data_IF_259296533849
#
_entry.id   IF_259296533849
#
_cell.length_a   1.000
_cell.length_b   1.000
_cell.length_c   1.000
_cell.angle_alpha   90.00
_cell.angle_beta   90.00
_cell.angle_gamma   90.00
#
_symmetry.space_group_name_H-M   'P 1'
#
loop_
_entity.id
_entity.type
_entity.pdbx_description
1 polymer ?
#
# COMPACT_ATOMS: atom_id res chain seq x y z
N UNK A 1 13.58 12.34 5.46
CA UNK A 1 12.98 11.79 4.24
C UNK A 1 11.47 11.96 4.72
N UNK A 2 10.18 11.87 4.11
CA UNK A 2 8.98 11.87 4.36
C UNK A 2 8.08 10.42 3.12
N UNK A 3 7.14 9.73 3.73
CA UNK A 3 6.33 9.11 2.98
C UNK A 3 4.89 9.53 3.67
N UNK A 4 4.22 9.80 2.63
CA UNK A 4 2.67 9.63 2.75
C UNK A 4 2.12 8.49 2.35
N UNK A 5 1.39 8.11 3.17
CA UNK A 5 0.25 7.08 2.53
C UNK A 5 -0.99 7.23 2.82
N UNK A 6 -1.52 6.73 1.92
CA UNK A 6 -3.18 6.75 1.67
C UNK A 6 -3.55 5.37 1.40
N UNK A 7 -4.62 5.08 2.44
CA UNK A 7 -5.45 4.14 1.98
C UNK A 7 -6.72 4.69 1.67
N UNK A 8 -7.26 3.67 0.81
CA UNK A 8 -8.22 3.73 -0.12
C UNK A 8 -9.93 3.28 0.05
N UNK A 9 -10.60 3.81 0.73
CA UNK A 9 -11.78 3.93 0.95
C UNK A 9 -13.50 4.24 0.38
N UNK A 10 -14.02 3.31 -0.64
CA UNK A 10 -15.40 3.64 -1.01
C UNK A 10 -16.10 4.59 -0.42
N UNK A 11 -16.74 4.18 1.13
CA UNK A 11 -17.71 4.90 1.68
C UNK A 11 -17.37 5.96 3.08
N UNK A 12 -16.16 5.97 2.81
CA UNK A 12 -15.26 7.09 3.95
C UNK A 12 -14.59 7.89 3.31
N UNK A 13 -14.06 8.28 1.95
CA UNK A 13 -12.72 8.81 1.42
C UNK A 13 -12.04 8.44 2.28
N UNK A 14 -10.47 8.91 1.76
CA UNK A 14 -9.61 8.21 2.08
C UNK A 14 -8.69 8.80 3.58
N UNK A 15 -8.08 8.14 3.91
CA UNK A 15 -7.57 7.84 5.23
C UNK A 15 -5.91 7.85 5.08
N UNK A 16 -4.91 9.45 5.31
CA UNK A 16 -3.49 9.41 5.44
C UNK A 16 -2.92 9.47 6.25
N UNK A 17 -1.76 9.32 6.37
CA UNK A 17 -0.57 8.88 7.54
C UNK A 17 0.85 9.67 6.68
N UNK A 18 1.10 10.25 7.41
CA UNK A 18 2.68 10.80 6.99
C UNK A 18 3.30 10.23 8.60
N UNK A 19 4.63 9.64 7.55
CA UNK A 19 5.45 9.40 8.27
C UNK A 19 7.12 10.42 8.02
N UNK A 20 7.89 10.26 9.15
CA UNK A 20 9.30 10.51 8.65
C UNK A 20 9.93 9.64 8.76
N UNK A 21 11.50 9.88 8.23
CA UNK A 21 12.34 9.19 8.52
C UNK A 21 12.65 8.31 10.15
N UNK A 22 12.36 8.81 11.08
CA UNK A 22 12.57 8.38 12.50
C UNK A 22 10.95 7.40 12.84
N UNK A 23 10.28 7.29 11.62
CA UNK A 23 9.15 6.71 11.79
C UNK A 23 8.08 6.75 12.78
N UNK A 24 8.19 8.57 12.98
CA UNK A 24 7.23 9.40 13.70
C UNK A 24 5.92 9.45 12.89
N UNK A 25 4.54 9.29 13.57
CA UNK A 25 3.60 9.94 12.37
C UNK A 25 3.33 11.54 12.82
N UNK A 26 3.58 11.99 11.58
CA UNK A 26 3.83 13.59 11.81
C UNK A 26 2.23 14.04 11.74
N UNK A 27 1.95 13.54 10.68
CA UNK A 27 0.17 14.30 10.39
C UNK A 27 -0.54 13.10 9.90
N UNK A 28 -2.12 13.41 9.95
CA UNK A 28 -2.67 12.37 9.24
C UNK A 28 -3.96 13.19 9.41
N UNK A 29 -4.78 12.83 8.06
CA UNK A 29 -5.87 13.39 7.61
C UNK A 29 -7.04 11.90 7.68
N UNK A 30 -8.56 12.27 7.61
CA UNK A 30 -9.51 11.27 7.43
C UNK A 30 -10.52 11.72 6.23
N UNK A 31 -11.27 10.85 5.58
CA UNK A 31 -12.24 11.20 5.30
C UNK A 31 -12.20 11.99 4.02
N UNK A 32 -10.91 11.98 3.64
CA UNK A 32 -10.70 12.90 2.42
C UNK A 32 -11.05 12.49 1.13
N UNK A 33 -11.59 13.70 0.34
CA UNK A 33 -12.25 13.39 -0.71
C UNK A 33 -10.81 12.98 -2.24
N UNK A 34 -11.26 12.04 -3.06
CA UNK A 34 -10.11 11.99 -4.23
C UNK A 34 -10.13 12.91 -4.55
N UNK A 35 -10.63 14.15 -4.79
CA UNK A 35 -10.58 15.74 -5.69
C UNK A 35 -9.76 16.65 -4.83
N UNK A 36 -9.85 15.94 -3.67
CA UNK A 36 -8.93 17.17 -2.52
C UNK A 36 -7.54 16.87 -2.87
N UNK A 37 -6.82 16.01 -3.35
CA UNK A 37 -5.67 15.36 -3.00
C UNK A 37 -4.35 16.26 -3.70
N UNK A 38 -5.57 16.57 -4.57
CA UNK A 38 -4.31 17.67 -5.70
C UNK A 38 -3.93 18.78 -4.93
N UNK A 39 -4.57 19.28 -3.99
CA UNK A 39 -4.44 20.51 -2.86
C UNK A 39 -3.31 19.75 -1.62
N UNK A 40 -4.23 18.60 -0.87
CA UNK A 40 -3.91 18.43 0.26
C UNK A 40 -2.14 17.67 0.25
N UNK A 41 -2.11 17.12 -0.62
CA UNK A 41 -0.73 16.55 -0.75
C UNK A 41 0.58 16.92 -1.05
N UNK A 42 0.87 17.89 -2.08
CA UNK A 42 1.48 18.69 -1.66
C UNK A 42 1.79 19.83 -0.41
N UNK A 43 0.96 20.30 0.69
CA UNK A 43 0.99 20.18 1.92
C UNK A 43 1.97 19.52 2.61
N UNK A 44 1.26 18.39 3.01
CA UNK A 44 2.02 17.23 3.79
C UNK A 44 3.75 17.12 3.00
N UNK A 45 4.00 17.81 1.95
CA UNK A 45 5.37 17.72 1.71
C UNK A 45 6.24 16.20 1.66
N UNK A 46 5.38 15.21 1.26
CA UNK A 46 5.96 13.89 1.25
C UNK A 46 7.64 13.68 0.38
N UNK A 47 8.08 12.64 0.34
CA UNK A 47 9.80 12.49 -0.97
C UNK A 47 8.28 11.43 -1.76
N UNK A 48 7.78 10.75 -0.79
CA UNK A 48 7.06 9.47 -2.15
C UNK A 48 5.94 9.41 -1.55
N UNK A 49 4.88 9.08 -2.08
CA UNK A 49 3.48 9.40 -1.93
C UNK A 49 3.06 7.53 -2.35
N UNK A 50 2.77 6.68 -0.93
CA UNK A 50 2.35 5.39 -0.96
C UNK A 50 0.73 5.16 -1.09
N UNK A 51 0.10 4.58 -1.77
CA UNK A 51 -1.54 4.15 -2.20
C UNK A 51 -1.72 2.98 -2.69
N UNK A 52 -2.46 2.45 -1.43
CA UNK A 52 -3.22 1.39 -1.21
C UNK A 52 -4.03 1.11 -2.56
N UNK A 53 -3.91 0.74 -3.67
CA UNK A 53 -4.64 0.32 -4.78
C UNK A 53 -3.99 0.72 -5.89
N UNK A 54 -4.48 0.00 -7.13
CA UNK A 54 -3.96 -0.19 -8.58
C UNK A 54 -4.09 1.10 -9.03
N UNK A 55 -3.44 1.40 -9.82
CA UNK A 55 -2.94 2.88 -10.72
C UNK A 55 -3.84 2.85 -11.97
N UNK A 56 -4.21 1.61 -12.48
CA UNK A 56 -5.20 1.21 -13.75
C UNK A 56 -5.56 -0.10 -13.84
N UNK A 57 -6.79 -0.60 -14.85
CA UNK A 57 -6.97 -2.00 -15.00
C UNK A 57 -5.56 -2.71 -15.60
N UNK A 58 -5.61 -4.01 -15.41
CA UNK A 58 -4.71 -5.01 -16.45
C UNK A 58 -4.58 -4.74 -17.59
N UNK A 59 -3.43 -4.23 -18.60
CA UNK A 59 -3.76 -4.47 -19.64
C UNK A 59 -4.06 -5.60 -20.84
N UNK A 60 -4.36 -7.15 -19.88
CA UNK A 60 -4.99 -8.09 -20.50
C UNK A 60 -5.42 -9.32 -19.54
N UNK A 61 -6.91 -9.88 -19.64
CA UNK A 61 -6.95 -11.20 -18.91
C UNK A 61 -7.35 -10.53 -17.50
N UNK A 62 -7.34 -11.54 -16.49
CA UNK A 62 -8.49 -11.19 -15.37
C UNK A 62 -7.64 -10.91 -14.09
N UNK A 63 -5.99 -10.80 -14.20
CA UNK A 63 -5.04 -10.22 -13.05
C UNK A 63 -3.77 -9.58 -13.69
N UNK A 64 -3.06 -9.05 -12.89
CA UNK A 64 -1.96 -7.90 -13.52
C UNK A 64 -1.01 -8.97 -13.31
N UNK A 65 -0.06 -8.65 -13.61
CA UNK A 65 1.30 -9.54 -12.90
C UNK A 65 1.68 -9.64 -11.81
N UNK A 66 2.14 -8.36 -10.99
CA UNK A 66 2.04 -8.25 -9.64
C UNK A 66 1.33 -9.03 -8.98
N UNK A 67 0.06 -9.36 -9.10
CA UNK A 67 -0.81 -9.93 -7.99
C UNK A 67 -0.71 -11.60 -8.13
N UNK A 68 -0.45 -11.97 -9.61
CA UNK A 68 -0.21 -13.58 -9.48
C UNK A 68 1.53 -13.90 -8.95
N UNK A 69 2.44 -13.14 -9.35
CA UNK A 69 3.72 -13.16 -8.26
C UNK A 69 3.73 -12.99 -6.86
N UNK A 70 2.47 -12.01 -6.07
CA UNK A 70 2.19 -12.08 -5.02
C UNK A 70 1.42 -13.25 -4.46
N UNK A 71 0.37 -13.60 -5.41
CA UNK A 71 -0.33 -14.96 -4.97
C UNK A 71 1.06 -16.63 -4.78
N UNK A 72 2.02 -16.56 -5.80
CA UNK A 72 2.85 -17.12 -5.60
C UNK A 72 4.33 -17.38 -4.30
N UNK A 73 3.73 -15.84 -3.85
CA UNK A 73 4.53 -15.77 -2.52
C UNK A 73 3.61 -16.02 -1.61
N UNK A 74 2.78 -16.54 -2.03
CA UNK A 74 1.40 -16.91 -0.54
C UNK A 74 0.61 -15.78 -0.24
N UNK A 75 0.58 -14.28 -0.83
CA UNK A 75 -0.62 -13.52 -0.15
C UNK A 75 -1.35 -13.42 -1.18
N UNK A 76 -2.80 -13.58 -0.30
CA UNK A 76 -3.59 -13.59 -1.55
C UNK A 76 -3.76 -12.20 -1.08
N UNK A 77 -4.43 -11.26 -2.89
CA UNK A 77 -4.80 -10.37 -3.25
C UNK A 77 -5.66 -10.10 -3.86
N UNK A 78 -6.72 -9.53 -4.46
CA UNK A 78 -7.78 -9.24 -5.25
C UNK A 78 -7.05 -9.05 -7.08
N UNK A 79 -7.95 -9.57 -7.44
CA UNK A 79 -7.77 -9.80 -9.20
C UNK A 79 -8.35 -8.10 -9.41
N UNK A 80 -6.98 -8.05 -10.60
CA UNK A 80 -7.25 -6.38 -11.28
C UNK A 80 -7.88 -6.83 -12.62
N UNK A 81 -8.64 -7.02 -13.27
CA UNK A 81 -9.29 -7.31 -14.36
C UNK A 81 -8.54 -6.07 -16.22
N UNK A 82 -8.78 -6.67 -16.54
CA UNK A 82 -8.69 -5.88 -17.92
C UNK A 82 -10.15 -5.49 -18.64
N UNK A 83 -11.38 -5.73 -18.22
CA UNK A 83 -12.87 -5.61 -18.68
C UNK A 83 -13.07 -4.28 -17.93
N UNK A 84 -12.75 -3.15 -18.89
CA UNK A 84 -13.90 -1.99 -18.71
C UNK A 84 -15.19 -2.21 -18.24
N UNK A 85 -15.94 -3.15 -18.37
CA UNK A 85 -17.49 -3.54 -18.02
C UNK A 85 -17.34 -3.57 -16.40
N UNK A 86 -16.11 -4.13 -16.14
CA UNK A 86 -15.91 -4.30 -14.77
C UNK A 86 -16.03 -3.03 -14.11
N UNK A 87 -15.82 -2.30 -14.70
CA UNK A 87 -15.92 -0.33 -13.69
C UNK A 87 -16.80 -0.19 -13.23
N UNK A 88 -18.26 -0.90 -13.26
CA UNK A 88 -19.37 -0.50 -13.14
C UNK A 88 -19.77 -1.70 -12.06
N UNK A 89 -19.37 -2.41 -12.02
CA UNK A 89 -19.29 -3.63 -10.70
C UNK A 89 -19.27 -2.77 -9.78
N UNK A 90 -19.91 -3.33 -8.01
CA UNK A 90 -19.80 -2.00 -7.18
C UNK A 90 -18.28 -2.87 -6.33
N UNK A 91 -17.86 -4.16 -6.87
CA UNK A 91 -16.88 -4.87 -5.97
C UNK A 91 -15.92 -3.98 -6.29
N UNK A 92 -15.19 -3.43 -7.76
CA UNK A 92 -14.36 -2.93 -8.61
C UNK A 92 -14.42 -1.14 -8.36
N UNK A 93 -15.08 -0.77 -7.20
CA UNK A 93 -15.23 0.75 -7.29
C UNK A 93 -14.15 1.62 -6.46
N UNK A 94 -13.77 0.41 -5.68
CA UNK A 94 -12.47 1.23 -4.80
C UNK A 94 -11.40 1.55 -5.51
N UNK A 95 -11.01 0.53 -6.68
CA UNK A 95 -10.00 0.29 -8.09
C UNK A 95 -10.36 1.87 -8.38
N UNK A 96 -11.57 1.75 -8.79
CA UNK A 96 -11.51 3.34 -9.57
C UNK A 96 -11.31 4.50 -8.92
N UNK A 97 -11.77 4.68 -7.74
CA UNK A 97 -10.90 5.43 -6.61
C UNK A 97 -9.90 5.55 -6.58
N UNK A 98 -8.62 4.37 -6.56
CA UNK A 98 -7.37 4.31 -6.77
C UNK A 98 -6.97 4.88 -8.06
N UNK A 99 -7.55 4.65 -9.03
CA UNK A 99 -7.24 5.12 -10.20
C UNK A 99 -7.20 6.61 -10.30
N UNK A 100 -8.35 7.47 -9.68
CA UNK A 100 -8.63 8.75 -9.92
C UNK A 100 -7.65 9.20 -8.55
N UNK A 101 -6.91 8.55 -7.59
CA UNK A 101 -6.32 9.02 -6.49
C UNK A 101 -5.38 9.24 -7.21
N UNK A 102 -4.32 7.93 -7.70
CA UNK A 102 -3.39 8.74 -8.68
C UNK A 102 -3.08 9.56 -9.85
N UNK A 103 -4.26 9.97 -10.40
CA UNK A 103 -4.52 11.13 -11.80
C UNK A 103 -4.66 12.36 -10.98
N UNK A 104 -5.23 12.01 -9.70
CA UNK A 104 -5.26 13.93 -8.96
C UNK A 104 -3.71 14.20 -8.56
N UNK A 105 -3.10 13.43 -8.14
CA UNK A 105 -1.48 13.82 -7.88
C UNK A 105 -0.34 13.72 -9.02
N UNK A 106 -0.70 13.27 -10.08
CA UNK A 106 0.20 12.45 -11.54
C UNK A 106 1.47 13.94 -11.46
N UNK A 107 0.52 14.98 -11.18
CA UNK A 107 1.42 16.25 -11.84
C UNK A 107 2.73 15.97 -11.14
N UNK A 108 2.15 16.53 -9.78
CA UNK A 108 3.23 16.14 -8.72
C UNK A 108 3.90 15.19 -8.55
N UNK A 109 3.44 13.74 -8.17
CA UNK A 109 3.73 12.49 -8.19
C UNK A 109 3.65 11.92 -8.88
N UNK A 110 4.53 11.82 -10.49
CA UNK A 110 3.80 10.83 -11.37
C UNK A 110 4.18 9.44 -10.95
N UNK A 111 3.36 8.83 -11.49
CA UNK A 111 3.18 6.94 -11.13
C UNK A 111 4.93 6.17 -11.00
N UNK A 112 4.94 5.49 -10.17
CA UNK A 112 6.24 4.58 -10.12
C UNK A 112 6.16 3.45 -11.61
N UNK A 113 7.38 3.56 -12.09
CA UNK A 113 6.92 2.56 -13.19
C UNK A 113 8.72 1.93 -12.75
N UNK A 114 9.84 2.28 -12.66
CA UNK A 114 11.00 2.08 -12.26
C UNK A 114 12.12 2.87 -12.12
N UNK A 115 13.03 2.23 -11.08
CA UNK A 115 14.77 3.56 -10.81
C UNK A 115 14.08 4.25 -9.07
N UNK A 116 14.10 5.64 -9.30
CA UNK A 116 14.03 6.15 -7.82
C UNK A 116 12.40 5.96 -7.17
N UNK A 117 11.93 6.05 -6.24
CA UNK A 117 10.50 6.31 -6.08
C UNK A 117 10.72 7.51 -5.56
N UNK A 118 11.74 8.39 -5.46
CA UNK A 118 11.35 9.89 -4.74
C UNK A 118 11.03 10.84 -5.47
N UNK A 119 9.81 11.73 -5.22
CA UNK A 119 8.86 11.98 -6.28
C UNK A 119 7.82 11.50 -6.98
N UNK A 120 7.54 10.75 -6.51
CA UNK A 120 6.74 9.61 -7.06
C UNK A 120 5.54 8.76 -6.35
N UNK A 121 4.55 8.65 -7.42
CA UNK A 121 3.61 7.48 -6.55
C UNK A 121 3.71 6.02 -6.99
N UNK A 122 3.85 5.50 -5.32
CA UNK A 122 3.76 4.09 -5.34
C UNK A 122 2.57 3.12 -5.47
N UNK A 123 2.46 2.02 -6.37
CA UNK A 123 1.57 1.23 -5.68
C UNK A 123 1.74 0.02 -4.76
N UNK A 124 0.70 0.19 -3.17
CA UNK A 124 1.18 -0.75 -2.29
C UNK A 124 0.07 -1.83 -1.88
N UNK A 125 0.32 -2.36 -0.93
CA UNK A 125 -0.38 -3.40 -0.89
C UNK A 125 -0.43 -3.50 1.16
N UNK A 126 -1.24 -2.75 1.76
CA UNK A 126 -0.91 -2.84 3.63
C UNK A 126 -0.87 -4.26 4.01
N UNK A 127 -1.49 -5.19 3.45
CA UNK A 127 -1.78 -6.77 3.72
C UNK A 127 0.01 -6.96 3.50
N UNK A 128 0.36 -7.09 2.45
CA UNK A 128 1.95 -7.66 1.93
C UNK A 128 2.54 -6.90 2.27
N UNK A 129 2.80 -5.93 2.77
CA UNK A 129 3.77 -5.10 3.55
C UNK A 129 3.72 -5.77 5.12
N UNK A 130 2.93 -5.97 5.66
CA UNK A 130 2.78 -6.83 6.97
C UNK A 130 3.22 -8.20 7.02
N UNK A 131 3.09 -8.95 5.91
CA UNK A 131 3.94 -10.41 5.70
C UNK A 131 5.14 -9.95 5.23
N UNK A 132 5.60 -9.15 4.72
CA UNK A 132 7.13 -9.07 4.11
C UNK A 132 7.82 -8.41 5.15
N UNK A 133 7.04 -7.66 6.15
CA UNK A 133 7.98 -7.18 7.44
C UNK A 133 7.99 -8.03 8.66
N UNK A 134 6.90 -9.31 9.02
CA UNK A 134 6.89 -9.97 9.71
C UNK A 134 7.32 -11.38 9.23
N UNK A 135 7.48 -11.28 8.38
CA UNK A 135 8.30 -12.83 7.26
C UNK A 135 7.11 -13.86 7.33
N UNK A 136 6.24 -13.94 7.97
CA UNK A 136 4.81 -14.94 7.63
C UNK A 136 3.83 -14.65 7.54
N UNK A 137 2.71 -15.16 7.52
CA UNK A 137 0.95 -14.84 6.95
C UNK A 137 0.35 -14.72 8.15
N UNK A 138 -0.40 -14.30 8.68
CA UNK A 138 -1.07 -13.77 9.66
C UNK A 138 -1.21 -14.96 10.97
N UNK A 139 -0.97 -15.02 11.85
CA UNK A 139 -1.55 -16.06 12.89
C UNK A 139 -3.33 -16.50 12.92
N UNK A 140 -3.14 -17.92 12.66
CA UNK A 140 -4.96 -17.85 12.98
C UNK A 140 -5.14 -17.30 14.61
N UNK A 141 -6.73 -16.91 14.25
CA UNK A 141 -7.10 -16.07 15.83
C UNK A 141 -6.87 -14.88 16.22
N UNK A 142 -5.63 -14.62 15.35
CA UNK A 142 -5.94 -12.76 15.38
C UNK A 142 -6.20 -12.11 14.37
N UNK A 143 -6.87 -11.40 15.04
CA UNK A 143 -7.52 -10.18 13.84
C UNK A 143 -6.40 -9.44 12.74
N UNK A 144 -6.79 -9.64 11.41
CA UNK A 144 -5.76 -8.76 10.53
C UNK A 144 -5.73 -7.32 10.82
N UNK A 145 -6.53 -6.95 11.50
CA UNK A 145 -5.90 -5.38 12.18
C UNK A 145 -4.92 -5.54 13.33
N UNK A 146 -5.22 -5.90 14.18
CA UNK A 146 -4.27 -6.21 15.72
C UNK A 146 -3.05 -6.09 15.14
N UNK A 147 -3.40 -7.66 14.00
CA UNK A 147 -1.62 -7.97 14.13
C UNK A 147 -1.12 -7.02 13.00
N UNK A 148 -1.67 -6.56 12.16
CA UNK A 148 -1.10 -4.91 11.35
C UNK A 148 -0.45 -3.93 12.02
N UNK A 149 -1.33 -3.48 13.24
CA UNK A 149 -0.76 -2.90 13.98
C UNK A 149 0.36 -3.19 15.16
N UNK A 150 0.39 -4.49 15.12
CA UNK A 150 1.60 -4.87 15.76
C UNK A 150 2.79 -5.13 14.98
N UNK A 151 2.81 -5.52 13.56
CA UNK A 151 3.69 -5.26 12.79
C UNK A 151 4.41 -3.60 12.65
N UNK A 152 3.43 -2.74 12.69
CA UNK A 152 3.90 -1.26 12.95
C UNK A 152 4.90 -0.98 14.20
N UNK A 153 4.28 -1.24 15.17
CA UNK A 153 5.08 -1.27 16.33
C UNK A 153 6.23 -2.33 16.40
N UNK A 154 6.29 -2.80 15.88
CA UNK A 154 7.75 -4.00 15.52
C UNK A 154 8.67 -3.34 14.93
N UNK A 155 8.28 -2.44 13.92
CA UNK A 155 8.99 -1.62 13.10
C UNK A 155 8.90 -0.41 14.01
N UNK A 156 8.74 0.39 14.90
CA UNK A 156 9.06 1.88 15.96
C UNK A 156 7.97 2.69 15.02
N UNK A 157 7.10 2.35 14.52
CA UNK A 157 5.33 3.39 14.41
C UNK A 157 4.80 2.96 15.52
N UNK A 158 5.14 4.43 16.37
CA UNK A 158 4.10 4.50 17.36
C UNK A 158 2.26 4.34 16.61
N UNK A 159 2.17 3.43 16.27
CA UNK A 159 0.48 3.19 16.55
C UNK A 159 -0.81 4.01 17.71
N UNK A 160 -0.27 4.41 18.18
CA UNK A 160 -1.27 4.90 19.41
C UNK A 160 -2.02 5.96 18.94
N UNK A 161 -1.75 6.69 17.86
CA UNK A 161 -2.32 7.71 17.49
C UNK A 161 -3.68 7.43 16.04
N UNK A 162 -3.17 6.36 15.70
CA UNK A 162 -3.92 5.69 14.57
C UNK A 162 -5.18 5.32 15.14
N UNK A 163 -6.05 5.57 14.73
CA UNK A 163 -8.01 5.00 15.07
C UNK A 163 -8.72 4.03 14.62
N UNK A 164 -8.43 3.61 13.29
CA UNK A 164 -9.08 2.90 12.57
C UNK A 164 -7.83 2.06 12.08
N UNK A 165 -8.44 1.21 11.45
CA UNK A 165 -7.88 -0.24 10.27
C UNK A 165 -8.16 0.62 9.10
N UNK A 166 -8.27 1.91 8.63
CA UNK A 166 -7.49 2.41 7.35
C UNK A 166 -7.03 2.98 7.68
N UNK A 167 -6.47 3.64 8.96
CA UNK A 167 -5.15 4.41 9.21
C UNK A 167 -4.10 4.03 9.36
N UNK A 168 -3.93 2.72 10.01
CA UNK A 168 -3.49 1.57 10.03
C UNK A 168 -2.54 0.79 8.55
N UNK A 169 -3.73 1.06 7.92
CA UNK A 169 -3.68 0.34 6.29
C UNK A 169 -2.52 1.48 5.51
N UNK A 170 -2.95 2.82 5.49
CA UNK A 170 -2.20 4.14 5.67
C UNK A 170 -1.06 4.34 6.39
N UNK A 171 -0.50 3.91 7.32
CA UNK A 171 0.75 3.90 8.37
C UNK A 171 1.71 2.59 7.41
N UNK A 172 0.88 1.62 7.17
CA UNK A 172 1.86 0.56 6.94
C UNK A 172 2.27 0.88 5.00
N UNK A 173 1.62 1.65 4.49
CA UNK A 173 1.39 2.38 2.97
C UNK A 173 2.96 3.21 3.22
N UNK A 174 2.85 4.02 4.19
CA UNK A 174 3.96 5.01 4.20
C UNK A 174 5.38 4.74 4.99
N UNK A 175 5.26 3.29 5.55
CA UNK A 175 6.42 2.73 6.07
C UNK A 175 6.83 2.20 4.68
N UNK A 176 6.11 1.48 3.73
CA UNK A 176 6.96 0.91 2.47
C UNK A 176 7.25 1.63 1.90
N UNK A 177 6.64 3.09 1.88
CA UNK A 177 7.69 4.15 1.09
C UNK A 177 8.67 4.84 1.80
N UNK A 178 8.88 4.68 2.96
CA UNK A 178 10.06 4.94 3.90
C UNK A 178 11.32 3.76 3.74
N UNK A 179 10.55 2.46 3.54
CA UNK A 179 11.73 1.43 3.04
C UNK A 179 12.08 1.56 1.86
N UNK A 180 11.19 2.13 0.85
CA UNK A 180 11.07 2.13 -1.04
C UNK A 180 11.98 3.53 -0.89
N UNK A 181 12.66 4.55 0.27
CA UNK A 181 13.27 5.54 -0.19
C UNK A 181 14.69 5.49 0.65
N UNK A 182 14.54 4.58 0.75
CA UNK A 182 15.62 3.95 1.68
C UNK A 182 16.72 2.80 1.12
N UNK A 183 16.22 2.59 -0.22
CA UNK A 183 16.33 0.88 -1.51
C UNK A 183 16.48 0.10 -0.84
N UNK A 184 15.62 0.01 -0.24
CA UNK A 184 15.20 -1.12 0.96
C UNK A 184 13.97 -1.92 0.22
N UNK A 185 13.91 -1.83 -1.01
CA UNK A 185 12.47 -2.71 -1.36
C UNK A 185 12.69 -3.78 -2.79
N UNK A 186 11.69 -4.09 -3.14
CA UNK A 186 11.22 -5.15 -4.37
C UNK A 186 9.88 -4.33 -5.14
N UNK A 187 9.45 -4.30 -6.62
CA UNK A 187 8.61 -4.02 -7.24
C UNK A 187 8.15 -5.65 -7.79
N UNK A 188 7.69 -6.51 -7.62
CA UNK A 188 6.97 -7.22 -8.74
C UNK A 188 6.35 -6.92 -9.79
N UNK A 189 5.89 -7.00 -10.82
CA UNK A 189 4.92 -6.39 -11.67
C UNK A 189 5.93 -6.42 -13.02
N UNK A 190 4.71 -6.13 -13.79
CA UNK A 190 5.28 -5.24 -15.45
C UNK A 190 4.92 -3.75 -14.86
N UNK A 191 5.82 -2.95 -15.46
CA UNK A 191 5.77 -1.83 -15.08
C UNK A 191 4.66 -0.60 -15.84
N UNK A 192 4.20 -1.44 -17.02
CA UNK A 192 3.15 -1.13 -17.85
C UNK A 192 2.12 -0.85 -16.99
N UNK A 193 1.48 -2.24 -16.61
CA UNK A 193 -0.02 -2.63 -15.62
C UNK A 193 0.16 -1.47 -14.17
N UNK A 194 1.57 -1.82 -13.65
CA UNK A 194 1.64 -1.19 -12.16
C UNK A 194 2.63 -2.42 -11.26
N UNK A 195 3.15 -1.82 -10.61
CA UNK A 195 4.19 -2.67 -9.66
C UNK A 195 3.88 -2.19 -8.37
N UNK A 196 3.51 -3.54 -7.06
CA UNK A 196 3.38 -3.35 -6.10
C UNK A 196 4.60 -3.14 -5.04
N UNK A 197 4.96 -2.17 -4.75
CA UNK A 197 6.26 -1.96 -3.88
C UNK A 197 6.16 -3.02 -2.28
N UNK A 198 7.00 -3.37 -2.55
CA UNK A 198 7.37 -4.32 -0.77
C UNK A 198 8.30 -4.17 -0.44
N UNK A 199 8.39 -4.00 1.25
CA UNK A 199 9.00 -3.26 1.79
C UNK A 199 10.49 -4.44 2.46
N UNK A 200 11.24 -4.61 1.18
CA UNK A 200 12.66 -5.74 1.20
C UNK A 200 12.86 -5.59 -0.48
N UNK A 201 14.15 -5.69 0.13
CA UNK A 201 14.94 -5.67 -1.18
C UNK A 201 15.19 -6.99 -1.83
N UNK A 202 14.87 -7.90 -1.03
CA UNK A 202 15.13 -9.77 -2.07
C UNK A 202 13.64 -10.22 -1.07
N UNK A 203 12.74 -10.46 -2.14
CA UNK A 203 11.72 -11.44 -1.43
C UNK A 203 12.24 -12.73 -1.47
N UNK A 204 11.43 -13.87 -0.62
CA UNK A 204 12.09 -14.76 -0.37
C UNK A 204 12.14 -16.23 -1.42
N UNK A 205 12.95 -17.30 -1.50
CA UNK A 205 12.70 -17.89 -2.87
C UNK A 205 11.48 -19.15 -2.65
N UNK A 206 10.72 -18.99 -1.55
CA UNK A 206 9.70 -19.80 -1.16
C UNK A 206 8.61 -18.99 -0.60
N UNK A 207 6.92 -19.48 -0.68
CA UNK A 207 6.14 -18.72 -0.49
C UNK A 207 6.07 -18.21 1.33
N UNK A 208 5.50 -17.68 1.88
CA UNK A 208 4.98 -17.11 3.40
C UNK A 208 4.28 -18.16 3.81
N UNK A 209 4.72 -18.74 4.99
CA UNK A 209 3.97 -19.70 5.67
C UNK A 209 3.03 -19.18 7.04
N UNK A 210 2.06 -19.61 7.47
CA UNK A 210 1.70 -19.16 9.07
C UNK A 210 2.36 -19.09 10.33
N UNK A 211 2.46 -18.37 10.90
CA UNK A 211 3.28 -18.44 12.09
C UNK A 211 2.57 -20.06 12.83
N UNK A 212 2.90 -20.69 13.36
CA UNK A 212 3.07 -21.54 14.27
C UNK A 212 2.38 -21.05 15.63
N UNK A 213 1.48 -20.97 15.94
CA UNK A 213 0.89 -20.26 17.58
C UNK A 213 2.33 -20.87 18.15
N UNK A 214 2.95 -20.19 19.66
CA UNK A 214 3.60 -19.94 20.34
C UNK A 214 2.78 -21.41 21.22
N UNK A 215 3.52 -22.68 21.60
CA UNK A 215 3.11 -23.31 22.68
C UNK A 215 2.94 -22.86 23.64
N UNK A 216 1.41 -23.01 23.94
CA UNK A 216 0.61 -22.16 25.39
C UNK A 216 1.97 -23.42 26.49
#
# INVERSE_FOLDING_TARGET
MRALGIDVGVRKGLDLVLLDGERAVLDTARHVDVDDLHKLVPDFGPDVVAIDAPPAWASSGRSRLTERELRWFGVQCFNTPSDPEMADHPFYEWMTIGFQAFRAIEDAFPRYRTGSVRGQAIEVFPHATAVVLSGFLPPKGLSPHAWRREVLRSHAVDASALRSADQVDAALAALTGLFALERRFSAPGDPREGKIVLPAATLPARPYRRATAPAK
#
